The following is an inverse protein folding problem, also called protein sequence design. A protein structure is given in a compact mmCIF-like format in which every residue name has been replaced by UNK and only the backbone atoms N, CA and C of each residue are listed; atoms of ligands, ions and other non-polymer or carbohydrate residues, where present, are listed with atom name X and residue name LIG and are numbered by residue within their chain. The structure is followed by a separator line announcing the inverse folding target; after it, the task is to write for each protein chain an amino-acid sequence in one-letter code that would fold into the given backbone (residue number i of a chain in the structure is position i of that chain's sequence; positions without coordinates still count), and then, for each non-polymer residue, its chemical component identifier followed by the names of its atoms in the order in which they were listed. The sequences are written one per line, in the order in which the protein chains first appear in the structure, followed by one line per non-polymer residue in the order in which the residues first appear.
data_IF_127435990066
#
_entry.id   IF_127435990066
#
_cell.length_a   1.000
_cell.length_b   1.000
_cell.length_c   1.000
_cell.angle_alpha   90.00
_cell.angle_beta   90.00
_cell.angle_gamma   90.00
#
_symmetry.space_group_name_H-M   'P 1'
#
loop_
_entity.id
_entity.type
_entity.pdbx_description
1 polymer ?
#
# COMPACT_ATOMS: atom_id res chain seq x y z
N UNK A 1 -30.72 -3.79 21.96
CA UNK A 1 -30.42 -4.22 21.49
C UNK A 1 -29.28 -3.72 20.52
N UNK A 2 -28.19 -4.23 20.09
CA UNK A 2 -27.10 -3.99 20.00
C UNK A 2 -26.93 -4.53 18.50
N UNK A 3 -26.86 -3.26 17.38
CA UNK A 3 -26.68 -3.78 15.97
C UNK A 3 -25.36 -3.77 15.86
N UNK A 4 -24.93 -5.09 15.24
CA UNK A 4 -23.87 -5.58 15.04
C UNK A 4 -23.16 -4.43 13.46
N UNK A 5 -22.26 -3.92 14.06
CA UNK A 5 -21.70 -3.26 12.80
C UNK A 5 -21.00 -3.41 11.47
N UNK A 6 -21.91 -4.31 10.72
CA UNK A 6 -21.28 -4.28 9.39
C UNK A 6 -20.58 -3.48 9.26
N UNK A 7 -19.13 -3.78 8.75
CA UNK A 7 -18.31 -3.00 8.05
C UNK A 7 -19.08 -2.36 6.87
N UNK A 8 -19.13 -0.89 6.34
CA UNK A 8 -19.78 -0.60 5.34
C UNK A 8 -19.07 -0.76 4.28
N UNK A 9 -19.98 -0.94 3.24
CA UNK A 9 -19.18 -1.43 1.87
C UNK A 9 -18.79 -0.54 0.49
N UNK A 10 -17.68 0.47 1.59
CA UNK A 10 -16.99 1.61 1.07
C UNK A 10 -15.68 0.08 0.88
N UNK A 11 -15.97 -0.03 -1.02
CA UNK A 11 -14.75 -0.88 -1.28
C UNK A 11 -13.47 -1.04 -0.83
N UNK A 12 -13.03 -2.46 0.10
CA UNK A 12 -12.06 -2.43 0.57
C UNK A 12 -10.53 -1.55 -0.20
N UNK A 13 -9.95 -0.46 0.45
CA UNK A 13 -9.20 0.47 -0.48
C UNK A 13 -8.18 -0.61 -0.72
N UNK A 14 -7.25 -0.44 -2.14
CA UNK A 14 -5.87 -1.02 -2.16
C UNK A 14 -4.97 -0.69 -1.47
N UNK A 15 -5.22 0.66 -1.02
CA UNK A 15 -4.45 0.82 0.47
C UNK A 15 -4.46 0.12 1.71
N UNK A 16 -5.93 -0.24 1.80
CA UNK A 16 -6.38 -1.56 2.57
C UNK A 16 -5.86 -3.01 2.76
N UNK A 17 -6.12 -3.48 1.62
CA UNK A 17 -5.80 -4.87 0.90
C UNK A 17 -3.67 -4.66 1.21
N UNK A 18 -3.34 -3.32 0.50
CA UNK A 18 -1.50 -3.43 1.18
C UNK A 18 -1.05 -3.26 2.55
N UNK A 19 -1.98 -2.56 3.63
CA UNK A 19 -1.50 -2.79 4.64
C UNK A 19 -1.60 -4.02 5.66
N UNK A 20 -3.50 -4.95 4.92
CA UNK A 20 -3.56 -6.13 5.24
C UNK A 20 -2.16 -6.90 5.63
N UNK A 21 -1.80 -7.01 3.94
CA UNK A 21 -0.94 -7.93 3.09
C UNK A 21 0.20 -7.52 4.07
N UNK A 22 0.91 -6.70 4.33
CA UNK A 22 2.06 -6.32 5.14
C UNK A 22 2.40 -6.76 6.63
N UNK A 23 0.39 -6.33 7.22
CA UNK A 23 1.01 -7.00 8.52
C UNK A 23 0.90 -8.10 8.51
N UNK A 24 0.36 -9.08 7.78
CA UNK A 24 -0.04 -10.72 7.66
C UNK A 24 1.64 -10.83 7.52
N UNK A 25 2.12 -10.40 6.89
CA UNK A 25 3.91 -10.71 6.35
C UNK A 25 4.70 -10.45 8.20
N UNK A 26 4.41 -9.27 8.50
CA UNK A 26 5.23 -9.08 9.97
C UNK A 26 4.83 -10.55 11.00
N UNK A 27 3.68 -10.23 10.70
CA UNK A 27 3.09 -11.31 12.14
C UNK A 27 3.59 -12.91 11.56
N UNK A 28 3.55 -13.42 10.07
CA UNK A 28 3.88 -14.53 10.11
C UNK A 28 5.74 -14.64 10.26
N UNK A 29 6.29 -13.63 10.03
CA UNK A 29 7.94 -13.23 10.12
C UNK A 29 8.16 -13.64 12.04
N UNK A 30 7.28 -13.19 12.79
CA UNK A 30 7.54 -12.59 14.27
C UNK A 30 6.71 -13.99 14.85
N UNK A 31 6.03 -15.14 14.36
CA UNK A 31 5.33 -16.24 14.62
C UNK A 31 6.18 -17.22 14.35
N UNK A 32 6.95 -17.07 13.12
CA UNK A 32 7.97 -18.21 12.72
C UNK A 32 9.34 -17.73 13.57
N UNK A 33 9.67 -16.32 14.11
CA UNK A 33 10.63 -16.55 15.36
C UNK A 33 10.56 -16.47 16.04
N UNK A 34 9.77 -16.50 17.00
CA UNK A 34 9.28 -16.92 18.36
C UNK A 34 8.91 -18.66 18.70
N UNK A 35 8.38 -19.13 17.62
CA UNK A 35 8.66 -20.45 17.47
C UNK A 35 9.73 -21.23 17.32
N UNK A 36 10.48 -20.53 16.42
CA UNK A 36 11.84 -21.27 15.49
C UNK A 36 11.37 -21.83 14.37
N UNK A 37 10.05 -21.32 13.76
CA UNK A 37 9.59 -22.11 12.59
C UNK A 37 8.80 -22.94 12.64
N UNK A 38 8.19 -23.30 13.63
CA UNK A 38 7.73 -23.96 14.48
C UNK A 38 5.86 -23.72 13.87
N UNK A 39 5.76 -22.78 14.14
CA UNK A 39 4.78 -21.63 13.88
C UNK A 39 4.69 -21.08 12.58
N UNK A 40 3.52 -21.14 12.06
CA UNK A 40 3.10 -19.63 10.81
C UNK A 40 1.86 -19.09 11.32
N UNK A 41 1.81 -17.97 10.39
CA UNK A 41 0.56 -17.32 9.74
C UNK A 41 -0.86 -18.11 9.95
N UNK A 42 -0.17 -19.43 9.26
CA UNK A 42 -1.34 -20.60 8.44
C UNK A 42 -1.78 -21.50 9.71
N UNK A 43 -0.55 -21.55 10.37
CA UNK A 43 -1.20 -22.52 12.00
C UNK A 43 -2.43 -21.19 12.84
N UNK A 44 -2.29 -20.04 12.68
CA UNK A 44 -3.23 -19.38 12.88
C UNK A 44 -4.64 -19.21 12.85
N UNK A 45 -4.77 -19.02 11.23
CA UNK A 45 -6.07 -18.95 10.33
C UNK A 45 -6.61 -20.47 10.34
N UNK A 46 -6.17 -21.97 10.31
CA UNK A 46 -6.63 -23.08 10.58
C UNK A 46 -7.05 -22.68 11.99
N UNK A 47 -6.58 -22.74 12.74
CA UNK A 47 -6.85 -22.66 14.44
C UNK A 47 -8.37 -21.60 14.45
N UNK A 48 -8.10 -20.50 13.93
CA UNK A 48 -9.80 -19.83 13.62
C UNK A 48 -10.86 -20.31 12.87
N UNK A 49 -10.39 -21.01 11.93
CA UNK A 49 -11.50 -21.55 11.05
C UNK A 49 -11.89 -22.99 12.09
N UNK A 50 -11.35 -23.80 12.51
CA UNK A 50 -11.53 -24.79 13.57
C UNK A 50 -12.42 -24.11 14.60
N UNK A 51 -11.96 -22.93 15.27
CA UNK A 51 -12.93 -22.66 16.16
C UNK A 51 -14.33 -22.17 15.76
N UNK A 52 -14.00 -21.48 14.56
CA UNK A 52 -15.83 -21.17 13.78
C UNK A 52 -16.48 -22.29 13.53
N UNK A 53 -15.98 -23.41 13.12
CA UNK A 53 -16.36 -24.60 12.95
C UNK A 53 -17.13 -25.32 14.54
N UNK A 54 -15.91 -25.52 15.12
CA UNK A 54 -16.71 -25.30 16.61
C UNK A 54 -17.84 -24.62 17.54
N UNK A 55 -17.43 -23.72 17.25
CA UNK A 55 -18.93 -22.78 17.29
C UNK A 55 -20.09 -22.70 16.56
N UNK A 56 -20.09 -23.47 15.82
CA UNK A 56 -21.03 -22.88 14.28
C UNK A 56 -21.40 -21.99 14.20
N UNK A 57 -20.55 -21.13 13.80
CA UNK A 57 -20.12 -19.71 13.40
C UNK A 57 -19.89 -19.99 11.71
N UNK A 58 -20.03 -18.83 11.22
CA UNK A 58 -19.55 -18.19 10.06
C UNK A 58 -18.33 -17.47 10.17
N UNK A 59 -18.33 -16.08 11.44
CA UNK A 59 -17.55 -15.37 11.15
C UNK A 59 -17.12 -14.96 12.48
N UNK A 60 -15.95 -15.08 12.83
CA UNK A 60 -15.39 -14.77 14.27
C UNK A 60 -15.43 -13.26 14.41
N UNK A 61 -15.46 -12.84 15.98
CA UNK A 61 -15.31 -11.20 16.28
C UNK A 61 -13.32 -11.34 16.06
N UNK A 62 -13.06 -9.73 16.00
CA UNK A 62 -11.58 -9.40 15.37
C UNK A 62 -10.94 -9.71 16.65
N UNK A 63 -10.90 -9.88 17.75
CA UNK A 63 -10.73 -10.05 19.21
C UNK A 63 -10.22 -11.53 19.15
N UNK A 64 -11.10 -12.56 18.31
CA UNK A 64 -10.40 -13.70 18.11
C UNK A 64 -9.60 -14.00 17.61
N UNK A 65 -9.11 -13.14 16.05
CA UNK A 65 -7.15 -13.37 16.08
C UNK A 65 -6.07 -12.47 17.12
N UNK A 66 -6.72 -11.53 17.69
CA UNK A 66 -5.93 -10.86 18.91
C UNK A 66 -5.74 -12.29 20.02
N UNK A 67 -6.79 -12.82 20.23
CA UNK A 67 -6.34 -13.53 21.45
C UNK A 67 -5.43 -14.83 20.85
N UNK A 68 -5.21 -15.50 19.96
CA UNK A 68 -4.38 -16.65 19.06
C UNK A 68 -3.06 -15.50 19.29
N UNK A 69 -2.91 -14.43 18.81
CA UNK A 69 -1.68 -13.34 18.43
C UNK A 69 -1.33 -13.43 19.46
N UNK A 70 -1.76 -13.22 20.93
CA UNK A 70 -1.76 -12.75 22.14
C UNK A 70 -0.76 -13.86 22.54
N UNK A 71 -1.43 -15.48 22.57
CA UNK A 71 -1.33 -16.54 23.15
C UNK A 71 0.51 -17.14 22.55
N UNK A 72 0.73 -16.95 21.20
CA UNK A 72 1.59 -17.22 20.66
C UNK A 72 3.37 -16.12 20.93
N UNK A 73 2.64 -14.87 20.73
CA UNK A 73 3.71 -13.27 20.72
C UNK A 73 3.42 -12.81 22.41
N UNK A 74 2.23 -12.88 23.10
CA UNK A 74 2.19 -12.05 24.54
C UNK A 74 1.15 -11.32 24.16
N UNK A 75 0.25 -10.55 25.30
CA UNK A 75 -0.87 -10.01 25.31
C UNK A 75 -0.35 -8.63 24.49
N UNK A 76 0.40 -7.77 24.70
CA UNK A 76 1.16 -6.60 23.85
C UNK A 76 0.88 -7.03 22.34
N UNK A 77 1.47 -7.78 21.61
CA UNK A 77 0.82 -7.82 20.31
C UNK A 77 -0.48 -8.15 19.71
N UNK A 78 -1.33 -9.14 20.70
CA UNK A 78 -2.46 -9.27 20.66
C UNK A 78 -3.65 -7.64 20.46
N UNK A 79 -2.58 -6.57 21.38
CA UNK A 79 -3.53 -5.37 21.37
C UNK A 79 -2.84 -4.57 19.98
N UNK A 80 -1.97 -4.80 19.88
CA UNK A 80 -1.17 -4.12 18.92
C UNK A 80 -2.44 -4.30 17.73
N UNK A 81 -3.18 -4.91 17.18
CA UNK A 81 -3.58 -6.02 15.65
C UNK A 81 -4.92 -4.60 16.03
N UNK A 82 -5.63 -4.41 16.97
CA UNK A 82 -6.46 -3.35 17.21
C UNK A 82 -6.42 -2.00 16.56
N UNK A 83 -4.84 -1.66 17.20
CA UNK A 83 -3.98 -0.54 17.31
C UNK A 83 -3.54 0.03 15.69
N UNK A 84 -2.96 -1.29 15.09
CA UNK A 84 -2.63 -0.81 13.44
C UNK A 84 -3.55 -1.52 12.75
N UNK A 85 -4.65 -2.27 12.80
CA UNK A 85 -5.27 -2.27 11.28
C UNK A 85 -6.71 -2.17 12.03
N UNK A 86 -7.46 -2.19 13.41
CA UNK A 86 -8.49 -1.63 13.27
C UNK A 86 -8.76 0.32 13.56
N UNK A 87 -7.66 0.57 14.23
CA UNK A 87 -7.89 2.50 14.30
C UNK A 87 -6.95 2.85 13.18
N UNK A 88 -5.88 1.79 12.24
CA UNK A 88 -5.23 2.62 11.18
C UNK A 88 -3.89 3.17 11.98
N UNK A 89 -3.75 3.18 12.65
CA UNK A 89 -2.45 3.71 13.28
C UNK A 89 -1.07 2.94 13.42
N UNK A 90 -0.19 3.57 13.42
CA UNK A 90 1.49 2.76 13.59
C UNK A 90 1.75 2.81 12.63
N UNK A 91 2.88 2.16 12.05
CA UNK A 91 4.27 2.04 11.40
C UNK A 91 4.17 0.50 11.20
N UNK A 92 3.58 -0.85 9.85
CA UNK A 92 3.93 -2.13 9.80
C UNK A 92 5.23 -2.17 9.31
N UNK A 93 6.45 -2.70 10.22
CA UNK A 93 8.06 -2.93 9.65
C UNK A 93 7.88 -4.48 9.31
N UNK A 94 9.25 -4.37 8.12
CA UNK A 94 9.08 -5.61 8.06
C UNK A 94 10.59 -5.44 8.38
N UNK A 95 10.84 -7.21 9.35
CA UNK A 95 12.54 -6.78 9.48
C UNK A 95 13.14 -7.79 8.57
N UNK A 96 14.49 -7.37 7.79
CA UNK A 96 15.17 -7.89 6.62
C UNK A 96 15.09 -9.26 6.24
N UNK A 97 15.05 -10.14 7.17
CA UNK A 97 14.34 -11.92 7.38
C UNK A 97 13.13 -12.35 7.13
N UNK A 98 11.93 -10.67 7.22
CA UNK A 98 10.71 -11.29 7.18
C UNK A 98 9.64 -12.08 6.10
N UNK A 99 10.67 -12.49 4.87
CA UNK A 99 10.25 -13.30 4.11
C UNK A 99 11.16 -14.84 3.87
N UNK A 100 12.21 -15.19 5.45
CA UNK A 100 12.66 -16.08 5.56
C UNK A 100 14.75 -15.89 5.18
N UNK A 101 15.08 -16.57 5.51
CA UNK A 101 16.49 -16.64 5.52
C UNK A 101 17.18 -16.77 4.29
N UNK A 102 16.45 -16.83 2.92
CA UNK A 102 17.01 -16.96 1.84
C UNK A 102 16.56 -15.13 1.07
N UNK A 103 15.78 -14.28 1.25
CA UNK A 103 15.18 -13.16 1.24
C UNK A 103 16.49 -11.78 1.69
N UNK A 104 16.55 -10.71 1.22
CA UNK A 104 16.71 -9.15 2.05
C UNK A 104 16.09 -8.14 1.40
N UNK A 105 16.30 -7.26 2.10
CA UNK A 105 15.79 -6.06 1.12
C UNK A 105 17.04 -5.16 0.67
N UNK A 106 16.50 -5.20 -0.45
CA UNK A 106 17.87 -4.70 -1.53
C UNK A 106 16.94 -3.29 -1.69
N UNK A 107 17.84 -2.29 -2.25
CA UNK A 107 17.51 -1.11 -2.86
C UNK A 107 17.86 -1.37 -4.45
N UNK A 108 17.29 -1.13 -5.44
CA UNK A 108 17.04 -1.01 -6.58
C UNK A 108 16.59 0.26 -7.25
N UNK A 109 17.15 0.30 -8.46
CA UNK A 109 16.14 1.59 -9.11
C UNK A 109 14.87 1.04 -9.58
N UNK A 110 14.20 1.81 -10.00
CA UNK A 110 13.21 1.09 -10.29
C UNK A 110 12.56 2.22 -10.97
N UNK A 111 11.50 2.26 -11.87
CA UNK A 111 10.67 3.04 -12.58
C UNK A 111 9.47 3.09 -11.75
N UNK A 112 8.90 4.08 -11.46
CA UNK A 112 7.43 4.11 -10.52
C UNK A 112 6.73 5.56 -11.47
N UNK A 113 5.53 5.32 -11.03
CA UNK A 113 4.49 6.10 -11.34
C UNK A 113 4.80 7.29 -10.54
N UNK A 114 4.93 8.44 -11.17
CA UNK A 114 4.86 9.87 -10.92
C UNK A 114 4.44 10.67 -11.80
N UNK A 115 3.41 11.36 -11.31
CA UNK A 115 2.68 12.37 -11.90
C UNK A 115 3.79 13.99 -12.21
N UNK A 116 4.34 13.85 -10.96
CA UNK A 116 5.22 15.43 -10.55
C UNK A 116 4.28 16.61 -10.32
N UNK A 117 3.01 16.33 -9.84
CA UNK A 117 2.50 17.21 -9.68
C UNK A 117 1.63 17.04 -8.62
N UNK A 118 0.41 18.14 -7.26
CA UNK A 118 -0.13 17.27 -6.72
C UNK A 118 -1.48 17.00 -7.59
N UNK A 119 -2.21 15.70 -7.66
CA UNK A 119 -3.40 15.18 -8.42
C UNK A 119 -4.38 15.74 -8.27
N UNK A 120 -4.42 16.24 -6.54
CA UNK A 120 -5.95 16.79 -5.88
C UNK A 120 -5.74 18.31 -6.74
N UNK A 121 -4.82 19.42 -6.94
CA UNK A 121 -4.47 20.25 -7.29
C UNK A 121 -5.74 20.61 -9.07
N UNK A 122 -5.95 19.45 -9.35
CA UNK A 122 -7.20 19.32 -10.79
C UNK A 122 -8.20 18.93 -10.07
N UNK A 123 -8.31 18.70 -9.08
CA UNK A 123 -10.25 18.62 -8.16
C UNK A 123 -10.84 20.13 -8.60
N UNK A 124 -9.92 20.97 -7.52
CA UNK A 124 -10.58 22.47 -7.47
C UNK A 124 -10.84 23.23 -8.72
N UNK A 125 -11.41 23.97 -8.59
CA UNK A 125 -12.18 24.89 -9.68
C UNK A 125 -11.50 26.11 -9.27
N UNK A 126 -11.09 27.14 -9.92
CA UNK A 126 -10.31 26.88 -10.93
C UNK A 126 -9.52 25.64 -11.22
N UNK A 127 -9.02 24.79 -12.04
CA UNK A 127 -7.99 23.85 -12.13
C UNK A 127 -6.65 24.24 -12.72
N UNK A 128 -6.01 23.95 -11.21
CA UNK A 128 -4.38 24.90 -11.39
C UNK A 128 -3.30 24.27 -11.01
N UNK A 129 -2.25 23.91 -11.61
CA UNK A 129 -1.26 23.22 -11.23
C UNK A 129 -0.31 23.57 -9.78
N UNK A 130 -0.43 22.52 -8.86
CA UNK A 130 -0.08 23.19 -7.46
C UNK A 130 1.33 21.49 -7.31
N UNK A 131 2.03 22.12 -6.51
CA UNK A 131 3.31 21.65 -6.15
C UNK A 131 3.56 20.52 -7.19
N UNK A 132 4.57 21.16 -7.97
CA UNK A 132 4.74 20.60 -9.43
C UNK A 132 6.17 20.61 -8.48
N UNK A 133 6.61 19.17 -9.20
CA UNK A 133 7.98 18.24 -8.40
C UNK A 133 9.53 18.86 -9.77
N UNK A 134 10.19 19.49 -9.05
CA UNK A 134 11.46 19.75 -10.14
C UNK A 134 11.85 18.35 -10.74
N UNK A 135 12.42 19.08 -12.23
CA UNK A 135 12.39 17.86 -12.81
C UNK A 135 11.90 16.76 -13.08
N UNK A 136 10.73 16.37 -12.34
CA UNK A 136 9.74 15.51 -12.79
C UNK A 136 9.68 15.40 -14.65
N UNK A 137 8.63 14.35 -15.02
CA UNK A 137 8.17 14.32 -16.20
C UNK A 137 7.61 15.49 -17.07
N UNK A 138 6.72 15.51 -15.78
CA UNK A 138 5.97 16.77 -16.19
C UNK A 138 6.40 18.13 -16.38
N UNK A 139 7.55 18.54 -15.24
CA UNK A 139 8.53 19.71 -15.50
C UNK A 139 9.08 19.95 -16.63
N UNK A 140 9.86 18.58 -17.03
CA UNK A 140 10.35 18.39 -18.43
C UNK A 140 9.58 19.09 -19.95
N UNK A 141 8.59 18.11 -19.89
CA UNK A 141 7.50 18.39 -20.87
C UNK A 141 7.11 19.50 -20.50
N UNK A 142 7.26 20.57 -20.04
CA UNK A 142 7.10 22.08 -20.04
C UNK A 142 5.92 22.35 -19.28
N UNK A 143 5.38 21.67 -18.45
CA UNK A 143 4.30 22.16 -17.32
C UNK A 143 4.98 23.13 -16.55
N UNK A 144 4.41 24.14 -16.11
CA UNK A 144 4.79 25.42 -14.69
C UNK A 144 4.18 25.22 -13.88
N UNK A 145 4.46 25.69 -12.17
CA UNK A 145 3.81 25.74 -11.36
C UNK A 145 2.65 26.99 -11.89
N UNK A 146 1.12 26.66 -11.08
CA UNK A 146 0.32 27.39 -11.09
C UNK A 146 -0.45 28.05 -12.68
N UNK A 147 0.08 26.95 -13.58
CA UNK A 147 -0.74 27.17 -15.01
C UNK A 147 -1.85 26.55 -15.01
N UNK A 148 -2.84 27.43 -15.26
CA UNK A 148 -4.17 27.19 -15.08
C UNK A 148 -4.69 25.79 -16.30
N UNK A 149 -5.40 25.09 -15.79
CA UNK A 149 -5.71 23.69 -16.24
C UNK A 149 -7.17 23.90 -16.95
N UNK A 150 -7.45 23.91 -18.41
CA UNK A 150 -8.60 23.98 -19.18
C UNK A 150 -9.34 22.22 -19.24
N UNK A 151 -8.36 21.54 -19.57
CA UNK A 151 -8.65 19.82 -19.45
C UNK A 151 -7.44 19.02 -18.75
N UNK A 152 -7.87 18.02 -18.54
CA UNK A 152 -7.08 16.93 -17.98
C UNK A 152 -7.58 15.91 -18.01
N UNK A 153 -6.38 14.56 -18.73
CA UNK A 153 -6.73 13.52 -18.81
C UNK A 153 -5.05 12.41 -18.41
N UNK A 154 -5.62 12.53 -17.18
CA UNK A 154 -5.18 11.50 -16.36
C UNK A 154 -5.42 9.83 -16.29
N UNK A 155 -4.61 8.79 -17.06
CA UNK A 155 -5.11 7.49 -16.71
C UNK A 155 -4.88 7.21 -15.15
N UNK A 156 -6.36 6.27 -14.71
CA UNK A 156 -6.29 5.50 -13.73
C UNK A 156 -4.94 4.92 -13.36
N UNK A 157 -4.16 5.07 -11.86
CA UNK A 157 -3.22 4.35 -11.80
C UNK A 157 -3.60 2.87 -11.74
N UNK A 158 -2.61 2.08 -12.63
CA UNK A 158 -2.82 0.54 -12.25
C UNK A 158 -1.14 0.37 -11.91
N UNK A 159 -1.37 -1.12 -11.07
CA UNK A 159 -0.53 -1.67 -10.47
C UNK A 159 0.86 -1.44 -11.40
N UNK A 160 2.22 -0.78 -11.38
CA UNK A 160 3.36 -0.63 -12.09
C UNK A 160 3.07 -0.14 -13.70
N UNK A 161 2.23 0.35 -14.21
CA UNK A 161 1.38 0.97 -15.60
C UNK A 161 1.66 2.19 -15.14
N UNK A 162 2.96 2.47 -15.80
CA UNK A 162 2.81 4.15 -16.37
C UNK A 162 3.22 4.19 -17.51
N UNK A 163 2.67 3.64 -18.58
CA UNK A 163 2.70 3.10 -20.17
C UNK A 163 2.03 4.20 -21.01
N UNK A 164 0.61 4.51 -20.11
CA UNK A 164 -0.29 5.62 -21.05
C UNK A 164 0.13 7.01 -20.02
N UNK A 165 0.37 7.98 -21.49
CA UNK A 165 0.67 9.27 -20.97
C UNK A 165 -0.32 10.28 -20.70
N UNK A 166 0.09 10.97 -19.49
CA UNK A 166 -0.61 11.98 -19.13
C UNK A 166 -1.01 13.06 -20.30
N UNK A 167 -1.97 13.55 -20.20
CA UNK A 167 -2.49 14.60 -21.48
C UNK A 167 -3.12 16.04 -20.16
N UNK A 168 -2.50 17.13 -20.66
CA UNK A 168 -2.71 18.72 -20.09
C UNK A 168 -3.05 19.46 -21.05
N UNK A 169 -4.35 20.47 -21.00
CA UNK A 169 -4.38 21.68 -21.72
C UNK A 169 -4.00 22.73 -20.45
N UNK A 170 -3.37 23.32 -20.78
CA UNK A 170 -3.24 24.70 -19.83
C UNK A 170 -3.33 25.95 -20.73
N UNK A 171 -4.04 26.84 -19.86
CA UNK A 171 -4.33 28.31 -20.79
C UNK A 171 -3.06 28.88 -21.36
N UNK A 172 -2.74 29.67 -22.45
CA UNK A 172 -1.76 30.03 -22.79
C UNK A 172 -2.51 30.88 -23.67
N UNK A 173 -1.70 32.23 -24.50
CA UNK A 173 -2.07 33.40 -25.15
C UNK A 173 -2.38 32.91 -26.54
N UNK A 174 -3.41 31.52 -26.86
CA UNK A 174 -3.84 31.16 -27.98
C UNK A 174 -5.10 30.11 -27.79
N UNK A 175 -5.14 30.43 -26.61
CA UNK A 175 -6.72 29.46 -25.46
C UNK A 175 -5.93 27.87 -25.18
N UNK A 176 -5.07 27.85 -25.55
CA UNK A 176 -3.98 26.55 -24.75
C UNK A 176 -3.24 26.18 -25.65
N UNK A 177 -2.20 25.05 -24.55
CA UNK A 177 -1.55 24.72 -25.22
C UNK A 177 -1.43 22.75 -24.79
N UNK A 178 -1.57 22.16 -25.37
CA UNK A 178 -1.38 20.43 -25.14
C UNK A 178 0.03 20.37 -24.40
N UNK A 179 0.01 19.40 -23.53
CA UNK A 179 1.21 19.04 -22.82
C UNK A 179 1.24 17.54 -22.31
N UNK A 180 1.82 16.67 -23.06
CA UNK A 180 1.76 15.43 -23.30
C UNK A 180 2.94 14.86 -22.19
N UNK A 181 2.93 13.67 -21.42
CA UNK A 181 4.16 13.15 -21.47
C UNK A 181 3.77 12.06 -20.19
N UNK A 182 4.66 10.76 -20.02
CA UNK A 182 4.54 9.38 -19.08
C UNK A 182 4.92 10.07 -17.67
N UNK A 183 4.25 9.63 -17.07
CA UNK A 183 4.24 9.51 -15.66
C UNK A 183 5.42 8.70 -15.07
N UNK A 184 6.64 8.98 -15.41
CA UNK A 184 7.66 8.20 -14.82
C UNK A 184 8.61 8.67 -14.15
N UNK A 185 9.18 8.61 -12.86
CA UNK A 185 10.28 9.11 -12.37
C UNK A 185 11.08 7.55 -12.03
N UNK A 186 12.58 7.74 -11.79
CA UNK A 186 13.67 6.42 -11.80
C UNK A 186 13.72 7.18 -9.91
N UNK A 187 13.30 5.63 -9.63
CA UNK A 187 13.36 5.55 -7.80
C UNK A 187 14.32 4.91 -7.34
N UNK A 188 15.32 4.94 -6.52
CA UNK A 188 15.43 4.01 -5.75
C UNK A 188 14.31 3.32 -4.83
N UNK A 189 14.13 2.27 -4.93
CA UNK A 189 12.97 1.17 -3.90
C UNK A 189 13.57 0.75 -3.19
N UNK A 190 12.71 0.08 -2.22
CA UNK A 190 13.07 -1.19 -1.47
C UNK A 190 12.30 -2.25 -2.02
N UNK A 191 13.25 -3.51 -2.38
CA UNK A 191 12.72 -4.73 -2.91
C UNK A 191 13.23 -5.75 -2.46
N UNK A 192 12.39 -6.72 -2.20
CA UNK A 192 13.04 -7.77 -1.86
C UNK A 192 13.53 -8.89 -2.59
N UNK A 193 14.69 -9.11 -2.76
CA UNK A 193 15.28 -9.99 -2.97
C UNK A 193 16.27 -11.31 -2.77
N UNK A 194 15.92 -11.82 -3.51
CA UNK A 194 16.96 -13.33 -3.53
C UNK A 194 18.24 -13.23 -2.58
N UNK A 195 18.91 -13.57 -1.67
CA UNK A 195 20.73 -14.44 -1.36
C UNK A 195 21.30 -14.68 -2.39
N UNK A 196 22.35 -14.40 -2.99
CA UNK A 196 23.47 -15.34 -3.82
C UNK A 196 23.56 -16.88 -3.58
N UNK A 197 23.20 -16.72 -2.15
CA UNK A 197 23.59 -18.15 -1.53
C UNK A 197 22.47 -19.23 -1.74
N UNK A 198 20.99 -18.70 -1.95
CA UNK A 198 20.02 -19.16 -2.23
C UNK A 198 19.45 -19.64 -3.90
N UNK A 199 20.30 -19.09 -4.65
CA UNK A 199 19.73 -19.42 -6.01
C UNK A 199 20.39 -20.41 -6.28
N UNK A 200 19.26 -21.24 -7.19
CA UNK A 200 20.03 -22.84 -7.60
C UNK A 200 20.88 -22.24 -8.78
#
# INVERSE_FOLDING_TARGET
MNTAGALPAHARSRQDYQRGARYAAALDAALRKASRGKKSLDDLVRALVDRAAAENKVDLPVAALGELIARELGPARGEELDWVMVRGHGEITLDGDAFGPCFHRARTKSKVHELGFDEASLQKTPAMIRGLVPGSAAARAGLEEGAFVLSSKVPAERDGDADEPVEIVVADRGGGRKIRFLPVAEREVLRWAEKPRCRD
#
